data_IF_544396765838
#
_entry.id   IF_544396765838
#
_cell.length_a   1.000
_cell.length_b   1.000
_cell.length_c   1.000
_cell.angle_alpha   90.00
_cell.angle_beta   90.00
_cell.angle_gamma   90.00
#
_symmetry.space_group_name_H-M   'P 1'
#
loop_
_entity.id
_entity.type
_entity.pdbx_description
1 polymer ?
#
# COMPACT_ATOMS: atom_id res chain seq x y z
N UNK A 1 -13.89 -10.61 1.46
CA UNK A 1 -13.09 -10.09 3.09
C UNK A 1 -14.27 -9.79 3.36
N UNK A 2 -15.20 -8.34 3.64
CA UNK A 2 -16.20 -8.05 4.30
C UNK A 2 -17.00 -9.58 5.28
N UNK A 3 -17.80 -10.09 4.18
CA UNK A 3 -18.99 -11.03 4.70
C UNK A 3 -18.64 -12.15 4.83
N UNK A 4 -16.89 -12.79 4.85
CA UNK A 4 -16.17 -13.51 5.47
C UNK A 4 -15.80 -13.23 7.10
N UNK A 5 -15.21 -11.67 7.09
CA UNK A 5 -15.06 -11.34 8.09
C UNK A 5 -15.80 -11.58 9.50
N UNK A 6 -17.67 -11.44 9.09
CA UNK A 6 -18.67 -11.70 9.60
C UNK A 6 -19.09 -12.53 10.42
N UNK A 7 -18.57 -13.91 9.91
CA UNK A 7 -18.94 -14.82 9.87
C UNK A 7 -17.90 -15.59 10.91
N UNK A 8 -16.50 -14.83 10.72
CA UNK A 8 -15.58 -15.33 11.43
C UNK A 8 -15.19 -15.71 13.31
N UNK A 9 -14.55 -16.78 13.80
CA UNK A 9 -14.53 -16.62 15.17
C UNK A 9 -13.25 -17.84 15.13
N UNK A 10 -12.65 -17.26 16.72
CA UNK A 10 -11.31 -17.72 16.93
C UNK A 10 -11.78 -18.36 18.19
N UNK A 11 -10.75 -19.67 18.40
CA UNK A 11 -10.85 -20.70 19.68
C UNK A 11 -9.99 -19.90 20.71
N UNK A 12 -9.15 -18.81 20.39
CA UNK A 12 -8.37 -18.44 21.55
C UNK A 12 -9.33 -16.69 22.08
N UNK A 13 -9.35 -16.56 23.18
CA UNK A 13 -9.86 -15.62 23.73
C UNK A 13 -9.58 -14.01 23.50
N UNK A 14 -8.23 -14.22 23.23
CA UNK A 14 -7.58 -13.30 23.31
C UNK A 14 -7.40 -12.23 21.79
N UNK A 15 -7.98 -13.37 20.78
CA UNK A 15 -8.19 -12.95 19.18
C UNK A 15 -9.57 -12.81 18.46
N UNK A 16 -10.60 -13.35 20.09
CA UNK A 16 -11.69 -13.27 19.87
C UNK A 16 -11.99 -12.14 20.31
N UNK A 17 -11.50 -10.98 21.28
CA UNK A 17 -11.45 -9.51 22.01
C UNK A 17 -10.96 -9.09 21.15
N UNK A 18 -10.11 -9.19 20.16
CA UNK A 18 -9.49 -8.28 19.03
C UNK A 18 -10.55 -8.04 17.46
N UNK A 19 -11.11 -9.53 17.58
CA UNK A 19 -12.07 -9.53 15.90
C UNK A 19 -13.53 -8.53 16.85
N UNK A 20 -13.95 -8.81 18.71
CA UNK A 20 -15.03 -7.92 18.40
C UNK A 20 -14.95 -6.66 18.78
N UNK A 21 -13.60 -5.92 19.13
CA UNK A 21 -13.04 -4.85 19.18
C UNK A 21 -13.25 -4.07 17.46
N UNK A 22 -12.39 -4.93 16.11
CA UNK A 22 -12.87 -4.56 15.05
C UNK A 22 -14.30 -4.94 14.44
N UNK A 23 -15.45 -5.70 15.05
CA UNK A 23 -16.57 -5.39 14.69
C UNK A 23 -17.46 -4.50 15.17
N UNK A 24 -17.16 -3.85 16.35
CA UNK A 24 -17.52 -2.36 17.02
C UNK A 24 -17.51 -1.59 15.61
N UNK A 25 -16.40 -1.47 14.48
CA UNK A 25 -16.76 -0.26 13.52
C UNK A 25 -17.37 -1.03 12.45
N UNK A 26 -18.18 0.25 11.87
CA UNK A 26 -18.78 0.11 10.97
C UNK A 26 -18.16 -0.31 9.47
N UNK A 27 -17.69 -1.23 9.27
CA UNK A 27 -16.55 -1.83 8.08
C UNK A 27 -17.16 -1.62 7.01
N UNK A 28 -18.58 -1.65 6.67
CA UNK A 28 -19.22 -2.11 5.55
C UNK A 28 -19.71 -0.38 5.13
N UNK A 29 -19.68 0.57 6.03
CA UNK A 29 -20.08 1.79 6.23
C UNK A 29 -19.02 2.51 5.96
N UNK A 30 -17.79 2.44 6.25
CA UNK A 30 -16.68 2.94 5.94
C UNK A 30 -15.27 2.26 4.34
N UNK A 31 -16.39 1.46 4.17
CA UNK A 31 -15.71 0.62 2.59
C UNK A 31 -17.04 1.65 1.98
N UNK A 32 -17.83 1.72 1.78
CA UNK A 32 -18.58 2.83 1.12
C UNK A 32 -18.23 4.33 1.09
N UNK A 33 -17.89 4.89 2.19
CA UNK A 33 -17.41 6.13 2.18
C UNK A 33 -15.65 6.17 1.24
N UNK A 34 -15.42 5.28 1.80
CA UNK A 34 -13.49 4.90 1.01
C UNK A 34 -13.97 5.16 -0.69
N UNK A 35 -15.13 4.02 -0.73
CA UNK A 35 -15.33 3.84 -2.71
C UNK A 35 -15.64 5.22 -2.93
N UNK A 36 -16.71 6.00 -2.06
CA UNK A 36 -16.92 7.50 -2.68
C UNK A 36 -16.03 8.46 -2.77
N UNK A 37 -14.92 8.37 -1.69
CA UNK A 37 -13.69 9.34 -2.04
C UNK A 37 -13.07 9.05 -3.04
N UNK A 38 -12.80 7.99 -3.37
CA UNK A 38 -12.02 6.92 -4.69
C UNK A 38 -12.82 7.48 -5.64
N UNK A 39 -13.85 7.10 -6.10
CA UNK A 39 -14.94 7.40 -7.26
C UNK A 39 -14.26 8.71 -7.35
N UNK A 40 -14.01 9.51 -6.67
CA UNK A 40 -14.33 11.38 -7.12
C UNK A 40 -12.80 11.44 -7.15
N UNK A 41 -11.76 10.51 -7.03
CA UNK A 41 -10.55 10.86 -7.53
C UNK A 41 -9.69 10.03 -8.42
N UNK A 42 -9.95 10.80 -10.05
CA UNK A 42 -9.09 10.54 -10.49
C UNK A 42 -7.85 9.64 -10.72
N UNK A 43 -8.18 8.37 -11.14
CA UNK A 43 -6.05 7.49 -10.97
C UNK A 43 -6.40 6.75 -12.35
N UNK A 44 -5.68 6.73 -13.33
CA UNK A 44 -5.60 6.31 -14.76
C UNK A 44 -5.18 4.45 -14.18
N UNK A 45 -6.17 3.76 -14.66
CA UNK A 45 -6.17 2.14 -14.50
C UNK A 45 -4.78 1.73 -15.55
N UNK A 46 -3.93 1.09 -14.81
CA UNK A 46 -2.25 0.45 -15.15
C UNK A 46 -2.21 -0.95 -14.74
N UNK A 47 -1.19 -1.67 -15.53
CA UNK A 47 -0.57 -2.81 -14.47
C UNK A 47 -0.17 -2.65 -13.53
N UNK A 48 -0.53 -2.73 -12.43
CA UNK A 48 0.14 -2.38 -11.15
C UNK A 48 0.51 -3.52 -10.95
N UNK A 49 1.66 -3.60 -9.62
CA UNK A 49 2.23 -4.78 -9.21
C UNK A 49 1.59 -5.33 -7.61
N UNK A 50 0.91 -3.94 -7.08
CA UNK A 50 -0.40 -4.37 -5.81
C UNK A 50 0.52 -4.40 -4.46
N UNK A 51 1.57 -4.88 -4.45
CA UNK A 51 2.69 -4.93 -3.20
C UNK A 51 4.17 -4.67 -3.25
N UNK A 52 4.39 -3.30 -3.62
CA UNK A 52 5.29 -2.73 -3.65
C UNK A 52 6.18 -2.69 -2.52
N UNK A 53 6.42 -3.71 -2.00
CA UNK A 53 6.90 -3.69 -0.63
C UNK A 53 8.82 -4.21 -0.65
N UNK A 54 9.68 -4.18 0.42
CA UNK A 54 11.07 -4.14 0.69
C UNK A 54 11.02 -5.35 0.29
N UNK A 55 10.93 -6.32 0.61
CA UNK A 55 10.80 -7.64 0.32
C UNK A 55 11.03 -8.29 -1.40
N UNK A 56 9.72 -7.59 -1.73
CA UNK A 56 9.72 -7.63 -3.57
C UNK A 56 10.76 -6.20 -4.20
N UNK A 57 11.66 -5.89 -3.65
CA UNK A 57 12.54 -5.62 -4.42
C UNK A 57 14.16 -5.55 -4.11
N UNK A 58 14.56 -6.50 -5.60
CA UNK A 58 15.96 -6.98 -5.17
C UNK A 58 16.67 -5.85 -5.89
N UNK A 59 17.99 -5.88 -5.10
CA UNK A 59 19.08 -5.48 -5.09
C UNK A 59 19.93 -5.80 -6.18
N UNK A 60 20.25 -6.08 -7.67
CA UNK A 60 20.94 -6.85 -8.45
C UNK A 60 22.67 -6.71 -8.24
N UNK A 61 23.07 -8.00 -7.90
CA UNK A 61 24.94 -7.98 -7.44
C UNK A 61 25.46 -7.64 -9.06
N UNK A 62 26.49 -6.78 -8.63
CA UNK A 62 27.41 -6.78 -9.72
C UNK A 62 26.68 -5.06 -10.76
N UNK A 63 26.08 -4.61 -10.54
CA UNK A 63 24.99 -3.52 -11.51
C UNK A 63 25.63 -2.38 -10.43
N UNK A 64 26.90 -1.72 -10.86
CA UNK A 64 27.29 -0.25 -9.76
C UNK A 64 26.88 0.90 -10.38
N UNK A 65 26.00 1.23 -11.50
CA UNK A 65 25.28 1.89 -12.11
C UNK A 65 24.11 2.33 -11.64
N UNK A 66 23.74 3.73 -11.82
CA UNK A 66 22.86 4.68 -10.98
C UNK A 66 21.54 4.01 -11.28
N UNK A 67 21.22 3.16 -12.90
CA UNK A 67 20.22 2.48 -13.43
C UNK A 67 20.02 1.47 -13.96
N UNK A 68 19.07 0.65 -13.82
CA UNK A 68 18.78 -0.80 -13.81
C UNK A 68 19.57 -1.54 -12.54
N UNK A 69 19.21 -1.31 -11.47
CA UNK A 69 19.74 -1.97 -10.75
C UNK A 69 18.93 -2.42 -9.52
N UNK A 70 17.64 -2.15 -9.72
CA UNK A 70 16.75 -2.99 -9.03
C UNK A 70 15.82 -3.58 -9.94
N UNK A 71 15.20 -4.51 -9.52
CA UNK A 71 14.16 -5.42 -9.87
C UNK A 71 13.04 -5.56 -8.83
N UNK A 72 11.82 -5.80 -9.39
CA UNK A 72 10.87 -5.92 -8.87
C UNK A 72 10.47 -7.59 -9.15
N UNK A 73 9.77 -7.96 -8.01
CA UNK A 73 9.93 -9.31 -7.88
C UNK A 73 8.17 -9.85 -7.10
N UNK A 74 7.88 -11.19 -7.36
CA UNK A 74 6.86 -11.97 -6.81
C UNK A 74 5.36 -11.06 -7.40
N UNK A 75 5.11 -11.24 -8.37
CA UNK A 75 3.43 -10.79 -9.22
C UNK A 75 2.26 -11.30 -8.61
N UNK A 76 2.57 -11.86 -7.38
CA UNK A 76 1.10 -12.80 -7.49
C UNK A 76 -0.07 -11.92 -6.98
N UNK A 77 -0.29 -10.48 -6.46
CA UNK A 77 -1.15 -9.47 -5.95
C UNK A 77 -1.53 -9.07 -7.78
N UNK A 78 -0.30 -9.06 -8.63
CA UNK A 78 -0.46 -7.86 -9.69
C UNK A 78 -1.97 -8.05 -10.59
N UNK A 79 -2.34 -6.84 -10.93
CA UNK A 79 -3.59 -6.87 -11.91
C UNK A 79 -3.46 -5.37 -12.50
N UNK A 80 -4.76 -5.59 -13.27
CA UNK A 80 -4.87 -4.00 -13.63
C UNK A 80 -5.87 -3.17 -12.52
N UNK A 81 -5.15 -1.91 -12.29
CA UNK A 81 -5.46 -1.10 -10.66
C UNK A 81 -5.93 -0.09 -11.16
N UNK A 82 -5.85 0.90 -9.93
CA UNK A 82 -5.53 2.47 -10.44
C UNK A 82 -4.16 2.75 -10.25
N UNK A 83 -3.20 3.37 -10.84
CA UNK A 83 -2.04 3.70 -10.15
C UNK A 83 -2.00 3.88 -8.98
N UNK A 84 -2.69 5.25 -8.43
CA UNK A 84 -3.10 6.02 -7.41
C UNK A 84 -2.71 4.68 -6.23
N UNK A 85 -3.10 3.94 -6.24
CA UNK A 85 -2.63 2.26 -5.05
C UNK A 85 -1.63 1.74 -5.33
N UNK A 86 -0.80 1.50 -6.26
CA UNK A 86 0.70 0.75 -6.22
C UNK A 86 1.38 1.67 -5.37
N UNK A 87 1.18 3.28 -5.90
CA UNK A 87 2.20 4.79 -5.34
C UNK A 87 1.93 4.30 -3.73
N UNK A 88 0.35 4.57 -3.74
CA UNK A 88 0.12 5.19 -2.36
C UNK A 88 0.19 3.54 -1.24
N UNK A 89 0.12 2.26 -1.78
CA UNK A 89 0.43 1.19 -0.90
C UNK A 89 2.57 1.15 -0.72
N UNK A 90 2.97 1.39 -1.85
CA UNK A 90 4.56 1.95 -1.36
C UNK A 90 4.92 2.71 -0.44
N UNK A 91 4.01 4.10 -0.22
CA UNK A 91 4.37 5.33 0.75
C UNK A 91 3.56 4.16 2.15
N UNK A 92 2.58 3.30 2.17
CA UNK A 92 1.97 2.89 3.59
C UNK A 92 3.53 1.67 3.82
N UNK A 93 4.59 1.29 3.19
CA UNK A 93 5.43 0.15 2.85
C UNK A 93 6.50 0.80 3.85
N UNK A 94 6.75 2.38 3.84
CA UNK A 94 7.67 2.60 4.31
C UNK A 94 7.40 2.96 6.25
N UNK A 95 6.17 2.66 6.63
CA UNK A 95 5.95 2.57 7.69
C UNK A 95 6.12 1.23 8.36
N UNK A 96 6.20 0.24 7.81
CA UNK A 96 5.84 -0.96 8.34
C UNK A 96 7.59 -1.46 8.13
N UNK A 97 8.22 -2.57 8.86
CA UNK A 97 9.20 -3.19 8.78
C UNK A 97 8.80 -4.90 9.17
N UNK A 98 8.86 -6.11 8.50
CA UNK A 98 8.57 -7.32 8.63
C UNK A 98 10.00 -8.12 9.22
N UNK A 99 10.97 -7.43 9.29
CA UNK A 99 11.89 -7.88 10.09
C UNK A 99 12.42 -7.54 11.55
N UNK A 100 10.58 -7.54 12.09
CA UNK A 100 11.22 -7.17 13.78
C UNK A 100 11.01 -8.82 14.20
N UNK A 101 12.40 -9.09 14.89
CA UNK A 101 12.76 -10.47 15.89
C UNK A 101 11.66 -11.11 16.41
N UNK A 102 10.89 -9.97 17.07
CA UNK A 102 9.99 -10.33 18.49
C UNK A 102 8.50 -11.03 17.92
N UNK A 103 7.50 -11.42 18.31
CA UNK A 103 6.63 -10.88 18.02
C UNK A 103 5.51 -9.04 18.46
N UNK A 104 5.05 -8.63 17.44
CA UNK A 104 4.30 -9.31 16.67
C UNK A 104 5.15 -9.94 15.22
N UNK A 105 5.93 -9.74 15.43
CA UNK A 105 6.93 -10.34 13.71
C UNK A 105 6.48 -9.13 12.95
N UNK A 106 6.23 -7.80 13.17
CA UNK A 106 6.26 -6.50 12.35
C UNK A 106 6.54 -5.29 13.96
N UNK A 107 6.80 -4.23 13.21
CA UNK A 107 7.40 -2.74 13.65
C UNK A 107 6.43 -2.14 13.05
N UNK A 108 5.39 -1.16 13.25
CA UNK A 108 5.03 0.03 12.69
C UNK A 108 5.50 1.31 13.17
N UNK A 109 6.07 2.29 12.66
CA UNK A 109 6.46 3.48 12.68
C UNK A 109 6.30 4.44 11.95
N UNK A 110 4.96 5.56 12.42
CA UNK A 110 3.90 6.31 11.11
C UNK A 110 5.06 7.28 10.98
N UNK A 111 5.89 7.57 12.02
CA UNK A 111 6.78 8.81 11.68
C UNK A 111 7.99 8.54 10.38
N UNK A 112 7.95 7.64 9.95
CA UNK A 112 8.70 6.97 8.58
C UNK A 112 7.85 6.77 7.25
N UNK A 113 6.85 7.47 7.22
CA UNK A 113 5.50 7.69 6.18
C UNK A 113 6.38 9.01 5.26
N UNK A 114 6.82 8.49 4.35
CA UNK A 114 7.74 9.44 3.67
C UNK A 114 6.96 11.05 3.46
N UNK A 115 7.91 12.56 3.66
CA UNK A 115 7.66 13.11 4.22
C UNK A 115 7.15 13.95 3.01
N UNK A 116 6.25 14.99 2.68
CA UNK A 116 6.07 16.11 1.77
C UNK A 116 7.61 15.79 0.31
N UNK A 117 8.42 16.48 0.84
CA UNK A 117 9.56 16.11 0.47
C UNK A 117 10.47 14.79 -0.44
N UNK A 118 10.26 13.68 0.12
CA UNK A 118 10.53 12.80 -0.23
C UNK A 118 9.18 11.95 -1.21
N UNK A 119 7.90 11.74 -1.01
CA UNK A 119 6.77 11.84 -1.89
C UNK A 119 7.29 12.86 -3.34
N UNK A 120 7.33 14.28 -2.72
CA UNK A 120 7.34 15.01 -4.85
C UNK A 120 9.20 14.44 -5.48
N UNK A 121 9.73 14.35 -4.40
CA UNK A 121 11.08 13.56 -5.03
C UNK A 121 10.22 12.11 -6.25
N UNK A 122 10.10 11.23 -5.27
CA UNK A 122 9.46 10.32 -5.75
C UNK A 122 8.37 10.35 -7.15
N UNK A 123 7.84 11.04 -6.71
CA UNK A 123 6.50 11.56 -7.79
C UNK A 123 7.79 12.10 -8.97
N UNK A 124 8.65 12.90 -8.83
CA UNK A 124 8.75 13.91 -10.26
C UNK A 124 9.76 12.42 -11.06
N UNK A 125 10.38 11.65 -10.06
CA UNK A 125 11.08 10.55 -10.92
C UNK A 125 10.13 9.46 -11.79
N UNK A 126 8.80 9.55 -10.89
CA UNK A 126 8.24 8.82 -11.47
C UNK A 126 7.05 9.40 -12.88
N UNK A 127 6.79 10.10 -12.86
CA UNK A 127 6.40 11.33 -14.30
C UNK A 127 7.49 11.72 -14.97
N UNK A 128 8.46 11.67 -15.02
CA UNK A 128 9.79 12.05 -15.73
C UNK A 128 10.13 10.86 -16.52
N UNK A 129 9.65 9.63 -15.81
CA UNK A 129 9.96 8.28 -16.27
C UNK A 129 8.86 8.15 -17.51
N UNK A 130 7.71 8.40 -17.64
CA UNK A 130 6.55 8.48 -18.57
C UNK A 130 6.51 9.59 -19.72
N UNK A 131 7.26 10.89 -19.33
CA UNK A 131 7.32 11.85 -20.10
C UNK A 131 7.76 11.77 -21.67
N UNK A 132 8.32 10.77 -21.78
CA UNK A 132 9.23 9.92 -23.00
C UNK A 132 10.10 11.65 -23.66
N UNK A 133 9.87 12.52 -24.67
CA UNK A 133 10.94 13.71 -25.14
C UNK A 133 10.38 14.38 -25.03
N UNK A 134 8.83 14.72 -24.14
CA UNK A 134 8.42 16.15 -23.74
C UNK A 134 8.20 16.38 -22.82
N UNK A 135 9.25 17.31 -22.23
CA UNK A 135 9.40 17.97 -20.60
C UNK A 135 8.02 18.50 -20.66
N UNK A 136 6.94 18.68 -19.34
CA UNK A 136 6.07 19.92 -19.46
C UNK A 136 6.70 21.22 -18.97
N UNK A 137 5.84 22.20 -19.16
CA UNK A 137 6.60 23.49 -18.74
C UNK A 137 6.42 23.22 -16.78
N UNK A 138 7.02 24.23 -16.49
CA UNK A 138 7.39 24.18 -14.95
C UNK A 138 6.21 24.67 -14.45
N UNK A 139 4.77 25.31 -14.76
CA UNK A 139 3.87 24.91 -14.28
C UNK A 139 3.13 23.91 -14.25
N UNK A 140 2.91 23.33 -15.45
CA UNK A 140 2.37 22.03 -15.72
C UNK A 140 2.96 20.96 -14.75
N UNK A 141 3.67 20.87 -14.87
CA UNK A 141 5.19 19.95 -13.82
C UNK A 141 3.99 20.14 -12.69
N UNK A 142 4.28 21.28 -11.87
CA UNK A 142 4.16 21.30 -10.43
C UNK A 142 2.46 21.30 -10.02
N UNK A 143 1.64 21.36 -11.35
CA UNK A 143 0.24 21.31 -11.22
C UNK A 143 0.30 19.68 -11.28
N UNK A 144 0.63 18.61 -12.51
CA UNK A 144 0.80 17.15 -12.24
C UNK A 144 1.27 16.45 -10.86
N UNK A 145 2.27 17.22 -10.45
CA UNK A 145 3.06 16.67 -9.05
C UNK A 145 1.67 16.43 -7.73
N UNK A 146 1.12 17.96 -7.72
CA UNK A 146 0.03 18.08 -6.95
C UNK A 146 -0.87 17.16 -6.85
N UNK A 147 -1.48 16.58 -8.17
CA UNK A 147 -2.56 16.23 -8.58
C UNK A 147 -2.09 14.89 -8.60
N UNK A 148 -0.90 14.40 -8.80
CA UNK A 148 -0.79 12.82 -8.21
C UNK A 148 -0.26 12.92 -7.09
N UNK A 149 -0.04 13.35 -6.27
CA UNK A 149 0.00 13.68 -4.67
C UNK A 149 -1.06 13.00 -4.09
N UNK A 150 -1.66 14.26 -4.35
CA UNK A 150 -3.44 13.89 -3.88
C UNK A 150 -4.28 12.82 -4.16
N UNK A 151 -3.60 12.21 -5.44
CA UNK A 151 -4.61 10.76 -6.17
C UNK A 151 -3.72 10.10 -5.42
N UNK A 152 -2.62 9.25 -4.61
CA UNK A 152 -1.57 8.44 -3.99
C UNK A 152 -1.97 9.08 -2.56
N UNK A 153 -2.29 9.95 -2.00
CA UNK A 153 -2.64 9.95 -0.59
C UNK A 153 -3.96 9.56 -0.02
N UNK A 154 -4.92 9.34 -0.89
CA UNK A 154 -6.10 9.35 -0.91
C UNK A 154 -6.47 7.52 -1.28
N UNK A 155 -5.58 7.13 -1.96
CA UNK A 155 -5.56 5.41 -2.62
C UNK A 155 -4.48 4.88 -1.48
N UNK A 156 -3.39 5.86 -0.36
CA UNK A 156 -3.16 5.13 0.93
C UNK A 156 -4.01 4.50 1.43
N UNK A 157 -5.31 5.18 1.63
CA UNK A 157 -6.42 4.28 2.65
C UNK A 157 -6.51 3.33 2.16
N UNK A 158 -6.53 3.29 1.17
CA UNK A 158 -7.21 2.07 0.41
C UNK A 158 -6.60 0.62 0.57
N UNK A 159 -4.86 1.47 0.69
CA UNK A 159 -4.18 0.14 0.92
C UNK A 159 -4.10 -0.11 2.65
N UNK A 160 -4.03 0.76 3.33
CA UNK A 160 -4.65 0.33 5.02
C UNK A 160 -5.78 -0.91 5.06
N UNK A 161 -7.00 0.10 4.20
CA UNK A 161 -7.97 -0.76 4.42
C UNK A 161 -8.24 -2.09 3.77
N UNK A 162 -7.41 -2.48 2.42
CA UNK A 162 -6.99 -3.66 1.69
C UNK A 162 -6.36 -4.09 2.68
N UNK A 163 -5.17 -4.45 3.33
CA UNK A 163 -4.22 -5.12 3.97
C UNK A 163 -5.13 -5.61 5.45
N UNK A 164 -5.63 -4.48 6.15
CA UNK A 164 -6.33 -4.39 7.51
C UNK A 164 -7.39 -5.80 7.36
N UNK A 165 -8.30 -5.38 6.18
CA UNK A 165 -8.90 -6.81 5.97
C UNK A 165 -8.27 -8.17 5.63
N UNK A 166 -7.19 -8.37 4.72
CA UNK A 166 -6.17 -9.44 4.81
C UNK A 166 -6.09 -9.94 5.82
N UNK A 167 -5.19 -9.48 6.51
CA UNK A 167 -4.71 -9.71 7.75
C UNK A 167 -5.87 -9.80 8.30
N UNK A 168 -6.70 -9.72 8.73
CA UNK A 168 -8.26 -10.52 9.50
C UNK A 168 -8.18 -11.46 9.30
N UNK A 169 -8.32 -12.00 7.52
CA UNK A 169 -8.52 -13.11 7.55
C UNK A 169 -7.57 -14.45 7.58
N UNK A 170 -6.11 -13.72 7.57
CA UNK A 170 -4.87 -14.76 7.51
C UNK A 170 -4.73 -14.98 8.69
N UNK A 171 -5.15 -14.27 9.74
CA UNK A 171 -5.37 -14.90 11.31
C UNK A 171 -5.94 -15.77 11.33
N UNK A 172 -6.96 -16.65 10.48
CA UNK A 172 -7.59 -17.35 10.56
C UNK A 172 -7.29 -18.63 9.62
N UNK A 173 -6.43 -18.54 8.93
CA UNK A 173 -5.72 -19.41 7.46
C UNK A 173 -4.34 -19.59 7.08
N UNK A 174 -3.85 -18.71 7.68
CA UNK A 174 -2.25 -18.81 7.81
C UNK A 174 -1.95 -19.77 8.78
N UNK A 175 -0.55 -20.15 7.84
CA UNK A 175 -0.09 -21.46 9.71
C UNK A 175 0.81 -20.52 9.47
N UNK A 176 1.59 -19.49 9.16
CA UNK A 176 2.92 -18.49 9.46
C UNK A 176 2.52 -17.64 10.54
N UNK A 177 3.77 -17.87 11.16
CA UNK A 177 3.87 -17.67 13.01
C UNK A 177 3.67 -16.05 12.67
N UNK A 178 3.11 -15.34 12.75
CA UNK A 178 2.94 -13.48 12.29
C UNK A 178 2.16 -13.14 13.20
N UNK A 179 2.04 -11.84 13.68
CA UNK A 179 1.01 -11.61 14.44
C UNK A 179 -0.44 -10.64 13.68
N UNK A 180 -0.98 -11.40 13.16
CA UNK A 180 -2.09 -11.12 12.10
C UNK A 180 -2.88 -9.98 12.55
N UNK A 181 -3.67 -10.14 13.85
CA UNK A 181 -4.73 -9.58 14.97
C UNK A 181 -3.91 -8.89 16.20
#
# INVERSE_FOLDING_TARGET
YLQQISELTFPEQAQLQQLEQLRGYNLEQEMRSLRALLESTPSPVVFCHNDVQEGNILLLAGREGPSDRLMLIDFEYSSYNYRGFDLGNHFCEWVYSYTHPCWPFFQACPEHYPSREQQLHFVRHYLAEGWGRGRPSPQEQRRLEEELLREIDRFALASHFFWGLWSVLQAKISTIHFGYL
#
